data_IF_306861291874
#
_entry.id   IF_306861291874
#
_cell.length_a   1.000
_cell.length_b   1.000
_cell.length_c   1.000
_cell.angle_alpha   90.00
_cell.angle_beta   90.00
_cell.angle_gamma   90.00
#
_symmetry.space_group_name_H-M   'P 1'
#
loop_
_entity.id
_entity.type
_entity.pdbx_description
1 polymer ?
#
# COMPACT_ATOMS: atom_id res chain seq x y z
N UNK A 1 -8.74 -33.61 -17.01
CA UNK A 1 -8.19 -34.62 -16.69
C UNK A 1 -6.59 -33.79 -16.40
N UNK A 2 -5.93 -34.13 -15.34
CA UNK A 2 -4.62 -33.54 -14.64
C UNK A 2 -3.70 -34.68 -15.00
N UNK A 3 -3.15 -34.08 -16.41
CA UNK A 3 -1.76 -34.87 -16.92
C UNK A 3 -0.54 -34.91 -15.80
N UNK A 4 -0.23 -36.50 -15.89
CA UNK A 4 1.24 -36.84 -15.03
C UNK A 4 2.10 -35.77 -15.23
N UNK A 5 2.62 -35.16 -14.39
CA UNK A 5 3.93 -34.23 -14.59
C UNK A 5 4.76 -35.20 -15.33
N UNK A 6 5.60 -34.65 -16.09
CA UNK A 6 7.17 -35.43 -16.10
C UNK A 6 8.24 -35.98 -15.00
N UNK A 7 8.06 -35.05 -14.10
CA UNK A 7 8.94 -35.14 -12.91
C UNK A 7 8.00 -34.95 -11.74
N UNK A 8 8.67 -35.18 -10.47
CA UNK A 8 8.10 -35.04 -9.39
C UNK A 8 8.36 -33.18 -9.37
N UNK A 9 6.85 -32.39 -8.57
CA UNK A 9 7.02 -30.57 -8.25
C UNK A 9 6.50 -31.58 -7.03
N UNK A 10 7.64 -30.22 -6.49
CA UNK A 10 7.31 -29.50 -5.25
C UNK A 10 7.11 -28.38 -4.87
N UNK A 11 6.40 -28.20 -3.96
CA UNK A 11 5.85 -26.48 -4.18
C UNK A 11 6.65 -26.02 -2.89
N UNK A 12 7.33 -25.23 -3.41
CA UNK A 12 8.10 -24.29 -3.24
C UNK A 12 7.97 -23.03 -2.27
N UNK A 13 6.45 -22.24 -2.70
CA UNK A 13 6.10 -21.16 -2.20
C UNK A 13 4.54 -21.73 -2.27
N UNK A 14 3.72 -21.23 -1.02
CA UNK A 14 2.49 -21.57 -1.52
C UNK A 14 1.86 -20.37 -0.45
N UNK A 15 0.50 -19.75 -0.36
CA UNK A 15 -0.77 -19.00 0.32
C UNK A 15 -1.59 -19.53 0.04
N UNK A 16 -2.51 -19.74 1.62
CA UNK A 16 -3.95 -19.92 1.81
C UNK A 16 -4.68 -19.35 2.74
N UNK A 17 -5.43 -18.45 2.13
CA UNK A 17 -5.40 -17.75 2.80
C UNK A 17 -7.93 -17.92 2.74
N UNK A 18 -8.11 -18.11 4.73
CA UNK A 18 -9.54 -18.71 4.57
C UNK A 18 -10.65 -17.59 4.02
N UNK A 19 -11.57 -18.32 3.84
CA UNK A 19 -12.86 -16.82 3.17
C UNK A 19 -13.23 -16.02 3.98
N UNK A 20 -13.17 -16.46 5.30
CA UNK A 20 -13.69 -15.24 6.35
C UNK A 20 -12.48 -14.34 6.34
N UNK A 21 -10.98 -14.25 6.28
CA UNK A 21 -10.08 -13.11 6.01
C UNK A 21 -10.22 -12.46 5.15
N UNK A 22 -10.16 -13.06 3.77
CA UNK A 22 -10.48 -12.53 2.49
C UNK A 22 -11.58 -11.66 2.26
N UNK A 23 -12.90 -12.25 3.21
CA UNK A 23 -14.15 -11.50 2.93
C UNK A 23 -13.83 -10.06 3.97
N UNK A 24 -12.99 -10.52 4.97
CA UNK A 24 -12.98 -9.44 6.10
C UNK A 24 -11.82 -8.04 5.64
N UNK A 25 -10.81 -8.54 5.33
CA UNK A 25 -9.92 -8.23 3.89
C UNK A 25 -10.25 -7.20 3.16
N UNK A 26 -11.52 -7.82 1.97
CA UNK A 26 -12.49 -6.26 1.20
C UNK A 26 -13.05 -6.00 1.95
N UNK A 27 -13.73 -6.19 2.45
CA UNK A 27 -14.58 -5.02 3.45
C UNK A 27 -14.09 -4.02 4.04
N UNK A 28 -13.33 -4.12 4.96
CA UNK A 28 -11.87 -3.12 5.62
C UNK A 28 -11.55 -2.23 4.59
N UNK A 29 -10.90 -2.99 3.12
CA UNK A 29 -10.58 -2.45 2.50
C UNK A 29 -11.61 -1.17 1.38
N UNK A 30 -12.35 -1.79 1.09
CA UNK A 30 -13.64 -1.34 0.44
C UNK A 30 -14.08 -0.35 1.35
N UNK A 31 -14.35 -0.47 2.72
CA UNK A 31 -14.57 0.94 4.05
C UNK A 31 -13.49 1.68 3.87
N UNK A 32 -12.36 1.52 4.06
CA UNK A 32 -10.96 2.59 4.04
C UNK A 32 -11.35 3.55 2.71
N UNK A 33 -11.34 2.79 1.30
CA UNK A 33 -11.32 3.18 0.14
C UNK A 33 -12.24 4.24 0.58
N UNK A 34 -14.06 3.89 0.52
CA UNK A 34 -14.98 4.75 0.46
C UNK A 34 -14.86 5.81 1.40
N UNK A 35 -14.13 5.71 3.02
CA UNK A 35 -13.89 6.87 3.87
C UNK A 35 -12.69 7.61 3.36
N UNK A 36 -11.61 7.22 2.43
CA UNK A 36 -10.45 8.03 2.05
C UNK A 36 -11.37 9.10 1.11
N UNK A 37 -12.13 8.59 0.19
CA UNK A 37 -12.80 9.32 -0.90
C UNK A 37 -13.49 10.27 -0.71
N UNK A 38 -14.48 10.21 0.38
CA UNK A 38 -14.82 11.22 0.90
C UNK A 38 -14.52 11.78 1.93
N UNK A 39 -13.57 11.51 2.73
CA UNK A 39 -12.44 12.84 3.04
C UNK A 39 -11.64 13.59 2.59
N UNK A 40 -11.29 12.75 1.14
CA UNK A 40 -10.78 13.87 -0.12
C UNK A 40 -11.39 14.35 -0.30
N UNK A 41 -12.80 14.62 -1.00
CA UNK A 41 -13.70 14.91 -1.35
C UNK A 41 -13.98 16.18 -1.06
N UNK A 42 -14.38 15.74 0.55
CA UNK A 42 -14.99 16.93 1.15
C UNK A 42 -14.20 17.87 1.30
N UNK A 43 -12.81 17.46 1.44
CA UNK A 43 -11.44 18.59 2.12
C UNK A 43 -10.97 19.09 0.68
N UNK A 44 -11.41 18.70 -0.69
CA UNK A 44 -11.30 19.80 -1.93
C UNK A 44 -12.40 20.32 -2.07
N UNK A 45 -13.32 20.03 -1.99
CA UNK A 45 -14.76 21.35 -1.73
C UNK A 45 -13.98 22.14 -0.85
N UNK A 46 -13.76 21.67 0.48
CA UNK A 46 -13.51 23.03 1.34
C UNK A 46 -12.88 23.91 1.09
N UNK A 47 -11.76 23.28 0.92
CA UNK A 47 -10.30 23.86 0.47
C UNK A 47 -10.75 25.16 -1.35
N UNK A 48 -11.31 24.67 -2.06
CA UNK A 48 -11.23 24.98 -3.66
C UNK A 48 -12.36 25.33 -3.82
N UNK A 49 -13.45 25.16 -2.93
CA UNK A 49 -15.28 25.21 -3.40
C UNK A 49 -15.50 24.83 -4.99
N UNK A 50 -15.55 25.78 -5.83
CA UNK A 50 -15.97 24.74 -7.07
C UNK A 50 -15.46 24.98 -7.64
N UNK A 51 -14.03 25.03 -7.89
CA UNK A 51 -13.33 23.95 -8.36
C UNK A 51 -12.25 23.05 -7.77
N UNK A 52 -12.87 22.55 -6.77
CA UNK A 52 -13.01 21.13 -5.59
C UNK A 52 -14.25 20.23 -6.21
N UNK A 53 -15.15 20.93 -6.41
CA UNK A 53 -16.27 20.13 -7.48
C UNK A 53 -15.62 19.12 -8.35
N UNK A 54 -15.10 20.46 -9.01
CA UNK A 54 -14.42 20.10 -10.74
C UNK A 54 -13.25 18.79 -10.44
N UNK A 55 -12.75 18.89 -9.69
CA UNK A 55 -11.46 17.79 -9.01
C UNK A 55 -12.00 16.44 -8.70
N UNK A 56 -13.46 16.29 -8.04
CA UNK A 56 -13.98 15.52 -7.53
C UNK A 56 -14.69 14.66 -9.00
N UNK A 57 -14.84 15.45 -9.28
CA UNK A 57 -15.51 14.97 -10.43
C UNK A 57 -14.29 13.87 -11.37
N UNK A 58 -13.24 14.64 -11.88
CA UNK A 58 -12.42 13.95 -12.27
C UNK A 58 -11.96 12.70 -11.19
N UNK A 59 -11.78 12.87 -10.24
CA UNK A 59 -11.40 11.52 -9.54
C UNK A 59 -12.84 10.40 -9.61
N UNK A 60 -13.89 10.69 -9.77
CA UNK A 60 -14.70 9.78 -10.14
C UNK A 60 -14.96 9.45 -11.27
N UNK A 61 -14.06 10.20 -12.73
CA UNK A 61 -13.90 9.56 -13.72
C UNK A 61 -12.30 8.25 -13.29
N UNK A 62 -11.80 8.94 -12.89
CA UNK A 62 -10.15 8.37 -12.71
C UNK A 62 -10.73 7.18 -11.92
N UNK A 63 -11.80 6.16 -11.18
CA UNK A 63 -12.09 5.42 -10.69
C UNK A 63 -12.72 4.87 -11.29
N UNK A 64 -13.69 5.27 -12.19
CA UNK A 64 -14.28 4.97 -13.76
C UNK A 64 -13.15 4.11 -14.07
N UNK A 65 -12.29 4.97 -14.76
CA UNK A 65 -11.20 4.23 -15.89
C UNK A 65 -10.20 3.19 -15.43
N UNK A 66 -9.91 3.61 -14.16
CA UNK A 66 -9.03 2.29 -13.21
C UNK A 66 -9.61 1.11 -13.12
N UNK A 67 -11.16 1.03 -12.07
CA UNK A 67 -11.66 0.16 -12.39
C UNK A 67 -12.06 -0.71 -13.87
N UNK A 68 -12.74 0.46 -14.49
CA UNK A 68 -12.69 0.00 -16.03
C UNK A 68 -11.55 -1.01 -16.90
N UNK A 69 -10.00 -0.56 -16.82
CA UNK A 69 -9.25 -0.75 -17.30
C UNK A 69 -8.65 -2.36 -16.59
N UNK A 70 -9.02 -2.07 -15.13
CA UNK A 70 -8.45 -3.49 -14.52
C UNK A 70 -9.30 -4.75 -14.59
N UNK A 71 -10.79 -4.22 -14.95
CA UNK A 71 -11.27 -5.28 -15.56
C UNK A 71 -11.51 -5.87 -16.74
N UNK A 72 -11.21 -4.90 -17.67
CA UNK A 72 -10.95 -5.30 -19.36
C UNK A 72 -9.51 -6.12 -19.12
N UNK A 73 -8.41 -5.39 -18.50
CA UNK A 73 -7.32 -6.77 -18.43
C UNK A 73 -7.26 -7.85 -17.69
N UNK A 74 -8.85 -8.32 -16.94
CA UNK A 74 -9.05 -9.43 -16.27
C UNK A 74 -7.81 -9.40 -14.71
N UNK A 75 -7.31 -8.41 -14.61
CA UNK A 75 -6.39 -8.25 -13.21
C UNK A 75 -7.39 -8.75 -12.07
N UNK A 76 -6.67 -9.78 -11.73
CA UNK A 76 -6.89 -9.92 -10.22
C UNK A 76 -6.42 -9.16 -8.84
N UNK A 77 -7.98 -8.95 -8.39
CA UNK A 77 -7.43 -7.64 -7.35
C UNK A 77 -6.79 -8.39 -6.08
N UNK A 78 -5.75 -8.12 -5.93
CA UNK A 78 -5.13 -8.46 -4.30
C UNK A 78 -5.43 -7.30 -3.73
N UNK A 79 -4.88 -8.03 -2.28
CA UNK A 79 -4.97 -6.80 -1.07
C UNK A 79 -4.14 -5.98 -1.07
N UNK A 80 -3.28 -6.01 -1.37
CA UNK A 80 -2.14 -4.68 -2.15
C UNK A 80 -2.70 -3.80 -3.22
N UNK A 81 -3.11 -5.02 -3.95
CA UNK A 81 -3.83 -4.20 -5.16
C UNK A 81 -5.04 -2.92 -4.52
N UNK A 82 -5.68 -3.49 -3.62
CA UNK A 82 -6.55 -2.41 -2.66
C UNK A 82 -5.62 -1.30 -2.26
N UNK A 83 -4.85 -1.64 -1.48
CA UNK A 83 -3.77 -0.85 -1.01
C UNK A 83 -3.50 0.27 -2.14
N UNK A 84 -3.16 0.31 -3.39
CA UNK A 84 -3.00 0.95 -4.94
C UNK A 84 -3.57 1.20 -4.89
N UNK A 85 -5.19 0.96 -5.58
CA UNK A 85 -6.06 1.79 -5.88
C UNK A 85 -6.20 2.96 -4.33
N UNK A 86 -6.15 3.06 -3.06
CA UNK A 86 -6.30 4.00 -1.81
C UNK A 86 -5.21 5.04 -2.30
N UNK A 87 -3.98 4.22 -2.52
CA UNK A 87 -3.38 5.05 -2.72
C UNK A 87 -3.39 6.12 -3.66
N UNK A 88 -3.76 5.60 -4.91
CA UNK A 88 -3.80 6.67 -6.33
C UNK A 88 -5.19 7.45 -5.79
N UNK A 89 -5.84 7.28 -4.95
CA UNK A 89 -7.18 7.72 -4.95
C UNK A 89 -6.69 9.18 -4.02
N UNK A 90 -5.39 9.28 -3.63
CA UNK A 90 -4.72 10.53 -2.95
C UNK A 90 -3.91 11.18 -3.95
N UNK A 91 -3.17 10.38 -4.32
CA UNK A 91 -2.34 11.03 -5.69
C UNK A 91 -3.01 11.57 -6.64
N UNK A 92 -4.30 10.92 -7.21
CA UNK A 92 -5.42 11.61 -8.40
C UNK A 92 -5.78 12.81 -8.16
N UNK A 93 -5.75 13.77 -6.91
CA UNK A 93 -5.99 15.17 -6.88
C UNK A 93 -4.91 15.95 -6.55
N UNK A 94 -3.81 15.35 -6.69
CA UNK A 94 -2.35 16.08 -6.15
C UNK A 94 -1.96 17.40 -7.46
N UNK A 95 -2.30 16.61 -8.76
CA UNK A 95 -1.94 17.29 -10.21
C UNK A 95 -2.81 18.39 -9.84
N UNK A 96 -4.58 18.49 -9.40
CA UNK A 96 -5.48 19.32 -9.30
C UNK A 96 -4.68 20.84 -8.40
N UNK A 97 -4.71 20.06 -7.17
CA UNK A 97 -4.04 20.88 -6.36
C UNK A 97 -2.72 21.77 -7.11
N UNK A 98 -1.59 20.90 -7.28
CA UNK A 98 -0.58 21.80 -7.90
C UNK A 98 -1.19 23.01 -8.85
N UNK A 99 -2.05 22.41 -10.23
CA UNK A 99 -2.75 23.49 -10.90
C UNK A 99 -3.40 24.76 -10.07
N UNK A 100 -4.49 24.64 -9.24
CA UNK A 100 -5.20 24.92 -8.86
C UNK A 100 -4.12 26.17 -7.57
N UNK A 101 -3.13 25.61 -6.99
CA UNK A 101 -2.08 26.84 -6.49
C UNK A 101 -1.52 27.51 -6.94
N UNK A 102 -1.44 27.23 -8.17
CA UNK A 102 -0.88 28.19 -9.75
C UNK A 102 -1.55 28.82 -9.67
N UNK A 103 -2.73 29.10 -10.55
CA UNK A 103 -4.22 29.38 -10.43
C UNK A 103 -4.29 30.94 -9.51
N UNK A 104 -4.08 30.08 -8.25
CA UNK A 104 -4.47 31.00 -7.11
C UNK A 104 -3.34 32.03 -7.44
N UNK A 105 -2.04 31.59 -7.63
CA UNK A 105 -0.50 32.63 -7.55
C UNK A 105 -0.79 33.85 -8.46
N UNK A 106 -1.35 33.06 -9.81
CA UNK A 106 -1.70 33.78 -10.92
C UNK A 106 -2.47 34.80 -10.65
N UNK A 107 -3.52 34.34 -10.07
CA UNK A 107 -4.49 35.74 -10.21
C UNK A 107 -4.07 36.59 -8.74
N UNK A 108 -3.50 35.88 -7.92
CA UNK A 108 -2.70 37.69 -6.97
C UNK A 108 -1.67 37.87 -7.95
N UNK A 109 -1.28 37.78 -8.72
CA UNK A 109 -0.45 38.56 -9.76
C UNK A 109 -0.75 39.86 -10.43
N UNK A 110 -2.38 39.23 -10.48
CA UNK A 110 -3.62 40.38 -11.30
C UNK A 110 -3.88 39.67 -12.55
N UNK A 111 -3.88 38.81 -13.05
CA UNK A 111 -3.65 38.35 -14.60
C UNK A 111 -5.43 37.87 -14.16
N UNK A 112 -6.11 37.96 -15.27
CA UNK A 112 -7.41 37.48 -15.87
C UNK A 112 -7.82 36.30 -15.20
N UNK A 113 -8.85 35.57 -14.62
CA UNK A 113 -8.76 34.34 -14.74
C UNK A 113 -8.91 33.17 -15.85
N UNK A 114 -8.63 33.41 -17.02
CA UNK A 114 -8.31 32.90 -18.70
C UNK A 114 -7.31 32.87 -18.45
N UNK A 115 -6.64 33.86 -18.20
CA UNK A 115 -5.10 33.87 -18.08
C UNK A 115 -4.52 32.94 -17.28
N UNK A 116 -4.97 33.26 -15.81
CA UNK A 116 -4.37 32.48 -15.07
C UNK A 116 -3.91 30.81 -14.93
N UNK A 117 -5.34 30.52 -15.62
CA UNK A 117 -6.22 28.68 -15.67
C UNK A 117 -5.21 28.98 -17.03
N UNK A 118 -4.69 29.45 -17.90
CA UNK A 118 -4.07 29.15 -19.42
C UNK A 118 -2.81 29.10 -18.82
N UNK A 119 -2.42 30.30 -17.84
CA UNK A 119 -0.83 29.46 -17.64
C UNK A 119 -0.25 28.42 -16.35
N UNK A 120 -1.57 28.03 -15.97
CA UNK A 120 -1.33 26.94 -14.93
C UNK A 120 -1.53 25.87 -15.58
N UNK A 121 -2.04 25.52 -16.62
CA UNK A 121 -1.71 23.95 -17.20
C UNK A 121 -1.03 24.25 -18.49
N UNK A 122 -0.03 25.48 -18.36
CA UNK A 122 1.33 25.48 -19.20
C UNK A 122 2.52 24.86 -18.23
N UNK A 123 3.13 24.25 -19.65
CA UNK A 123 4.50 23.65 -18.79
C UNK A 123 5.82 24.73 -17.91
N UNK A 124 5.25 25.82 -18.26
CA UNK A 124 6.04 27.26 -17.22
C UNK A 124 5.59 27.02 -15.98
N UNK A 125 4.11 26.85 -16.00
CA UNK A 125 3.03 26.80 -15.19
C UNK A 125 3.32 25.31 -14.32
N UNK A 126 2.11 24.80 -13.91
CA UNK A 126 2.50 23.45 -13.18
C UNK A 126 2.69 22.21 -13.71
N UNK A 127 2.58 22.27 -15.29
CA UNK A 127 3.12 21.17 -15.83
C UNK A 127 4.35 20.17 -15.98
N UNK A 128 4.99 20.65 -15.83
CA UNK A 128 6.76 20.30 -15.81
C UNK A 128 6.50 19.74 -14.04
N UNK A 129 6.19 20.52 -12.99
CA UNK A 129 6.26 19.62 -11.72
C UNK A 129 5.65 18.53 -11.42
N UNK A 130 4.46 18.50 -12.69
CA UNK A 130 2.98 17.45 -12.66
C UNK A 130 3.90 16.22 -13.62
N UNK A 131 4.51 16.10 -14.67
CA UNK A 131 5.13 15.58 -15.38
C UNK A 131 5.97 14.89 -14.27
N UNK A 132 7.42 16.09 -13.80
CA UNK A 132 8.50 15.45 -12.94
C UNK A 132 7.94 14.41 -12.08
N UNK A 133 7.06 14.48 -11.02
CA UNK A 133 6.26 13.87 -10.08
C UNK A 133 6.01 12.63 -10.53
N UNK A 134 4.84 12.44 -11.44
CA UNK A 134 4.53 11.40 -11.60
C UNK A 134 5.44 10.59 -13.20
N UNK A 135 6.37 10.91 -13.17
CA UNK A 135 7.52 10.30 -14.23
C UNK A 135 8.16 9.54 -13.01
N UNK A 136 8.62 10.29 -12.05
CA UNK A 136 9.33 9.13 -11.37
C UNK A 136 8.48 8.63 -10.04
N UNK A 137 7.01 8.73 -10.39
CA UNK A 137 6.12 7.50 -9.48
C UNK A 137 6.14 6.43 -10.55
N UNK A 138 5.95 6.38 -11.77
CA UNK A 138 5.71 5.00 -12.58
C UNK A 138 6.90 4.80 -12.44
N UNK A 139 8.41 5.20 -12.70
CA UNK A 139 9.38 4.40 -13.05
C UNK A 139 9.49 3.52 -11.80
N UNK A 140 9.37 3.90 -10.66
CA UNK A 140 9.21 3.10 -9.68
C UNK A 140 8.40 2.45 -9.59
N UNK A 141 7.26 2.59 -10.02
CA UNK A 141 5.63 1.62 -10.40
C UNK A 141 6.77 0.38 -11.47
N UNK A 142 7.21 0.84 -12.61
CA UNK A 142 7.57 0.01 -13.45
C UNK A 142 8.75 -1.23 -12.56
N UNK A 143 9.34 -0.25 -11.71
CA UNK A 143 10.60 -1.55 -11.38
C UNK A 143 10.35 -2.39 -10.30
N UNK A 144 8.96 -2.18 -9.41
CA UNK A 144 7.46 -3.05 -8.77
C UNK A 144 7.35 -3.97 -9.74
N UNK A 145 6.60 -3.36 -10.79
CA UNK A 145 6.04 -4.46 -12.08
C UNK A 145 7.38 -5.12 -12.13
N UNK A 146 8.26 -5.04 -12.63
CA UNK A 146 9.29 -6.04 -13.24
C UNK A 146 10.30 -7.02 -12.45
N UNK A 147 9.91 -6.72 -11.35
CA UNK A 147 11.04 -7.19 -10.26
C UNK A 147 10.11 -7.90 -9.07
N UNK A 148 9.09 -7.31 -8.93
CA UNK A 148 7.62 -7.61 -7.84
C UNK A 148 7.17 -9.06 -8.28
N UNK A 149 7.52 -9.77 -7.25
CA UNK A 149 6.52 -11.01 -7.23
C UNK A 149 4.86 -11.14 -6.69
N UNK A 150 3.84 -12.36 -6.53
CA UNK A 150 2.75 -12.34 -6.30
C UNK A 150 2.20 -11.33 -6.35
N UNK A 151 1.77 -10.79 -5.12
CA UNK A 151 0.74 -9.69 -4.52
C UNK A 151 1.83 -8.41 -4.58
N UNK A 152 2.80 -8.23 -4.96
CA UNK A 152 3.54 -6.35 -4.88
C UNK A 152 3.34 -6.06 -6.56
N UNK A 153 3.62 -7.07 -7.26
CA UNK A 153 2.99 -7.54 -8.92
C UNK A 153 1.40 -6.28 -9.11
N UNK A 154 0.68 -7.12 -8.29
CA UNK A 154 -0.63 -6.63 -8.34
C UNK A 154 -0.77 -5.62 -7.66
N UNK A 155 -0.17 -4.75 -6.82
CA UNK A 155 0.14 -3.08 -6.18
C UNK A 155 0.68 -2.24 -7.43
N UNK A 156 1.61 -2.96 -7.80
CA UNK A 156 2.53 -2.43 -9.04
C UNK A 156 1.33 -1.95 -10.25
N UNK A 157 0.49 -3.07 -10.49
CA UNK A 157 -0.24 -3.04 -11.62
C UNK A 157 -1.13 -2.22 -11.61
N UNK A 158 -1.83 -2.24 -10.39
CA UNK A 158 -2.87 -1.03 -10.19
C UNK A 158 -2.69 0.74 -9.63
N UNK A 159 -1.02 0.67 -9.21
CA UNK A 159 -0.58 1.98 -9.00
C UNK A 159 -0.04 2.63 -10.59
N UNK A 160 0.33 1.46 -10.98
CA UNK A 160 0.53 2.06 -12.48
C UNK A 160 -0.56 2.50 -13.46
N UNK A 161 -1.29 1.93 -13.32
CA UNK A 161 -2.79 2.06 -14.17
C UNK A 161 -3.72 3.17 -13.48
N UNK A 162 -3.23 3.63 -11.99
CA UNK A 162 -3.91 4.44 -11.22
C UNK A 162 -3.17 6.30 -11.63
N UNK A 163 -2.08 5.92 -11.71
CA UNK A 163 -0.93 7.11 -11.97
C UNK A 163 -1.63 7.73 -13.74
N UNK A 164 -1.62 6.94 -14.54
CA UNK A 164 -1.47 7.16 -15.82
C UNK A 164 -3.07 7.91 -16.00
N UNK A 165 -3.82 6.91 -15.70
CA UNK A 165 -5.24 7.47 -15.22
C UNK A 165 -5.96 8.35 -14.53
N UNK A 166 -5.25 8.82 -12.78
CA UNK A 166 -4.94 10.34 -13.10
C UNK A 166 -4.71 11.47 -13.42
N UNK A 167 -3.48 11.50 -13.96
CA UNK A 167 -2.86 12.02 -14.98
C UNK A 167 -4.09 12.72 -16.27
N UNK A 168 -4.61 11.62 -16.99
CA UNK A 168 -5.06 12.30 -17.75
C UNK A 168 -6.85 12.84 -17.34
N UNK A 169 -7.21 11.91 -16.23
CA UNK A 169 -8.43 12.92 -15.73
C UNK A 169 -8.55 14.42 -15.10
N UNK A 170 -6.88 14.84 -14.73
CA UNK A 170 -6.53 15.78 -13.65
C UNK A 170 -6.35 16.73 -14.96
N UNK A 171 -5.82 16.40 -15.93
CA UNK A 171 -5.51 17.45 -16.87
C UNK A 171 -6.53 17.42 -17.76
N UNK A 172 -7.26 16.35 -18.30
CA UNK A 172 -8.12 16.84 -19.25
C UNK A 172 -9.38 16.98 -18.48
N UNK A 173 -10.10 16.42 -17.89
CA UNK A 173 -11.07 16.14 -17.59
C UNK A 173 -11.45 17.00 -16.23
N UNK A 174 -10.81 17.94 -15.85
CA UNK A 174 -10.68 18.86 -14.26
C UNK A 174 -10.81 20.07 -15.33
N UNK A 175 -10.12 20.20 -16.45
CA UNK A 175 -9.69 21.30 -17.55
C UNK A 175 -11.16 21.66 -18.39
N UNK A 176 -11.67 20.26 -18.78
CA UNK A 176 -13.06 20.92 -19.32
C UNK A 176 -14.25 21.29 -18.83
N UNK A 177 -14.21 21.17 -17.23
CA UNK A 177 -15.11 21.58 -16.54
C UNK A 177 -15.07 23.32 -16.31
N UNK A 178 -13.72 23.24 -16.44
CA UNK A 178 -13.08 24.77 -15.54
C UNK A 178 -13.34 25.66 -16.75
N UNK A 179 -12.65 25.41 -18.44
CA UNK A 179 -12.92 26.16 -19.33
C UNK A 179 -14.43 26.07 -19.80
N UNK A 180 -15.72 24.76 -19.63
CA UNK A 180 -16.94 25.13 -19.56
C UNK A 180 -17.40 26.28 -18.73
N UNK A 181 -17.05 26.46 -17.32
CA UNK A 181 -17.41 27.60 -16.64
C UNK A 181 -16.85 28.67 -17.02
N UNK A 182 -15.85 29.07 -17.80
CA UNK A 182 -15.05 30.44 -18.15
C UNK A 182 -15.95 30.79 -18.97
N UNK A 183 -16.22 29.57 -20.21
CA UNK A 183 -17.10 30.17 -21.58
C UNK A 183 -17.94 30.76 -21.31
N UNK A 184 -18.92 30.49 -20.53
CA UNK A 184 -20.23 31.05 -19.47
C UNK A 184 -20.22 32.26 -18.77
N UNK A 185 -18.88 32.49 -18.46
CA UNK A 185 -18.60 33.89 -17.81
C UNK A 185 -19.42 33.62 -16.56
N UNK A 186 -19.51 32.50 -15.73
CA UNK A 186 -19.31 32.43 -14.03
C UNK A 186 -18.27 32.96 -13.40
N UNK A 187 -18.28 33.39 -12.28
CA UNK A 187 -17.43 33.57 -11.69
C UNK A 187 -16.70 32.01 -10.48
N UNK A 188 -15.70 31.34 -11.52
CA UNK A 188 -14.74 30.52 -10.83
C UNK A 188 -13.69 31.28 -9.51
N UNK A 189 -13.61 30.59 -8.35
CA UNK A 189 -12.89 30.69 -7.62
C UNK A 189 -12.29 29.32 -6.84
N UNK A 190 -10.98 29.33 -7.07
CA UNK A 190 -10.06 28.63 -6.42
C UNK A 190 -9.91 28.31 -4.76
N UNK A 191 -10.59 29.49 -3.95
CA UNK A 191 -10.39 29.96 -2.97
C UNK A 191 -11.77 29.64 -1.94
N UNK A 192 -11.94 29.20 -1.06
CA UNK A 192 -13.08 29.63 -0.48
C UNK A 192 -12.77 31.06 0.88
N UNK A 193 -14.39 31.11 1.31
CA UNK A 193 -14.33 32.46 2.25
C UNK A 193 -12.85 31.52 3.65
N UNK A 194 -13.11 30.84 3.66
CA UNK A 194 -12.23 30.54 4.91
C UNK A 194 -10.95 29.61 4.45
N UNK A 195 -10.37 29.34 2.93
CA UNK A 195 -9.07 29.30 2.54
C UNK A 195 -8.37 30.81 1.98
N UNK A 196 -9.22 31.38 1.35
CA UNK A 196 -8.65 32.68 1.23
C UNK A 196 -7.36 33.03 1.99
N UNK A 197 -6.94 33.32 3.22
CA UNK A 197 -6.21 34.14 4.03
C UNK A 197 -5.55 32.68 4.93
N UNK A 198 -5.90 31.43 4.70
CA UNK A 198 -4.91 30.40 4.95
C UNK A 198 -3.40 30.64 4.75
N UNK A 199 -2.30 30.55 5.32
CA UNK A 199 -0.93 31.07 5.13
C UNK A 199 -0.55 32.32 4.59
N UNK A 200 -1.73 33.24 4.40
CA UNK A 200 -0.84 34.38 4.00
C UNK A 200 -0.05 35.16 5.14
N UNK A 201 -0.45 35.13 5.84
CA UNK A 201 0.46 35.89 7.34
C UNK A 201 1.35 35.17 7.93
N UNK A 202 1.52 34.01 7.78
CA UNK A 202 2.44 32.88 7.64
C UNK A 202 4.41 33.44 7.60
N UNK A 203 4.92 34.06 8.56
CA UNK A 203 6.34 34.56 8.40
C UNK A 203 6.74 33.09 9.25
N UNK A 204 7.12 32.20 9.33
CA UNK A 204 7.90 31.69 9.88
C UNK A 204 9.51 31.24 9.43
N UNK A 205 10.61 32.06 9.79
CA UNK A 205 11.76 31.63 10.04
C UNK A 205 12.55 30.68 9.27
N UNK A 206 11.86 29.64 8.52
CA UNK A 206 13.17 28.39 8.22
C UNK A 206 14.35 28.34 8.15
N UNK A 207 14.93 29.22 7.22
CA UNK A 207 15.80 29.30 6.70
C UNK A 207 17.07 29.95 8.14
N UNK A 208 16.74 30.47 8.91
CA UNK A 208 16.98 31.22 10.46
C UNK A 208 17.11 29.70 11.13
N UNK A 209 15.94 28.85 11.23
CA UNK A 209 16.57 27.32 12.07
C UNK A 209 17.61 26.24 11.50
N UNK A 210 17.83 26.52 10.59
CA UNK A 210 18.91 25.70 9.53
C UNK A 210 20.04 24.74 10.52
N UNK A 211 20.40 25.44 11.81
CA UNK A 211 21.88 25.12 12.28
C UNK A 211 21.09 23.79 13.47
N UNK A 212 19.76 24.01 13.86
CA UNK A 212 18.89 22.87 14.72
C UNK A 212 18.15 22.10 13.86
N UNK A 213 18.11 22.21 12.36
CA UNK A 213 17.70 21.23 11.89
C UNK A 213 19.04 20.20 11.07
N UNK A 214 20.02 20.87 10.76
CA UNK A 214 21.36 20.06 11.03
C UNK A 214 21.41 19.50 12.30
N UNK A 215 21.58 19.75 13.23
CA UNK A 215 21.96 19.27 14.31
C UNK A 215 21.05 17.67 14.65
N UNK A 216 19.25 18.12 14.24
CA UNK A 216 18.42 17.24 14.65
C UNK A 216 18.80 15.64 13.44
N UNK A 217 18.75 16.36 12.49
CA UNK A 217 18.72 15.57 11.41
C UNK A 217 20.19 14.47 10.93
N UNK A 218 21.30 15.14 12.04
CA UNK A 218 22.33 14.18 11.67
C UNK A 218 22.41 13.48 13.04
N UNK A 219 21.50 13.69 14.32
CA UNK A 219 21.64 13.14 15.41
C UNK A 219 20.67 12.12 15.05
N UNK A 220 19.50 12.13 14.39
CA UNK A 220 18.69 10.66 14.06
C UNK A 220 19.53 10.12 12.88
N UNK A 221 20.56 10.52 12.02
CA UNK A 221 20.65 9.65 10.96
C UNK A 221 21.96 8.55 11.59
N UNK A 222 22.39 9.29 12.66
CA UNK A 222 23.81 8.76 13.51
C UNK A 222 22.93 7.72 14.35
N UNK A 223 22.02 8.20 15.25
CA UNK A 223 21.02 7.23 15.78
C UNK A 223 20.80 5.96 15.24
N UNK A 224 19.73 6.19 14.01
CA UNK A 224 19.57 5.08 13.04
C UNK A 224 20.50 4.38 12.24
N UNK A 225 22.04 4.95 11.44
CA UNK A 225 22.51 3.82 11.71
C UNK A 225 23.57 2.96 12.42
N UNK A 226 23.33 3.87 13.70
CA UNK A 226 23.65 2.54 15.36
C UNK A 226 22.85 2.15 15.52
N UNK A 227 21.31 2.06 15.65
CA UNK A 227 20.63 1.24 15.82
C UNK A 227 20.81 -0.15 14.54
N UNK A 228 21.09 0.34 13.73
CA UNK A 228 20.70 -0.69 12.08
C UNK A 228 21.77 -1.46 12.15
N UNK A 229 23.40 -1.15 13.04
CA UNK A 229 24.67 -1.81 13.45
C UNK A 229 24.38 -2.65 14.41
N UNK A 230 24.06 -2.24 15.58
CA UNK A 230 24.12 -3.08 16.77
C UNK A 230 22.30 -4.14 16.63
N UNK A 231 21.22 -3.76 16.02
CA UNK A 231 20.43 -4.13 16.47
C UNK A 231 19.77 -5.52 14.73
N UNK A 232 21.28 -4.98 14.03
CA UNK A 232 20.04 -5.47 12.81
C UNK A 232 18.71 -5.22 12.09
N UNK A 233 18.25 -5.57 11.06
CA UNK A 233 16.88 -5.84 10.69
C UNK A 233 16.39 -6.67 10.41
N UNK A 234 15.09 -7.41 11.31
CA UNK A 234 14.30 -8.20 11.29
C UNK A 234 13.61 -8.88 9.96
N UNK A 235 14.41 -9.84 9.32
CA UNK A 235 13.73 -9.87 8.27
C UNK A 235 12.20 -10.85 8.05
N UNK A 236 11.70 -10.65 7.47
CA UNK A 236 10.29 -11.73 7.00
C UNK A 236 10.59 -13.30 6.32
N UNK A 237 9.66 -13.96 6.55
CA UNK A 237 9.66 -15.06 5.85
C UNK A 237 10.04 -15.04 4.30
N UNK A 238 10.08 -13.94 3.77
CA UNK A 238 9.91 -13.51 2.01
C UNK A 238 11.64 -13.10 1.51
N UNK A 239 11.67 -13.14 2.72
CA UNK A 239 13.45 -12.66 2.80
C UNK A 239 14.64 -13.95 3.27
N UNK A 240 14.11 -14.65 3.96
CA UNK A 240 14.64 -15.55 4.78
C UNK A 240 14.31 -17.10 4.81
N UNK A 241 13.46 -17.37 3.98
CA UNK A 241 12.26 -18.63 4.00
C UNK A 241 11.40 -18.66 5.43
N UNK A 242 10.41 -19.70 5.13
CA UNK A 242 10.15 -19.98 6.56
C UNK A 242 8.33 -20.46 6.27
N UNK A 243 7.58 -20.57 7.37
CA UNK A 243 6.23 -20.55 7.21
C UNK A 243 5.15 -20.06 7.77
N UNK A 244 4.57 -18.55 7.79
CA UNK A 244 4.04 -17.86 8.47
C UNK A 244 2.12 -18.34 8.67
N UNK A 245 2.03 -18.26 9.91
CA UNK A 245 0.58 -18.89 10.09
C UNK A 245 -0.30 -17.20 10.73
N UNK A 246 -1.25 -17.05 10.39
CA UNK A 246 -2.14 -16.13 11.12
C UNK A 246 -3.26 -16.74 11.79
N UNK A 247 -3.09 -16.91 13.57
CA UNK A 247 -4.20 -17.77 14.38
C UNK A 247 -4.81 -16.92 15.20
N UNK A 248 -6.37 -17.20 15.20
CA UNK A 248 -7.24 -16.47 15.92
C UNK A 248 -7.71 -17.02 16.87
N UNK A 249 -7.44 -16.52 18.29
CA UNK A 249 -8.26 -17.16 19.31
C UNK A 249 -9.59 -16.86 19.94
N UNK A 250 -9.94 -17.44 20.71
CA UNK A 250 -11.56 -16.95 21.03
C UNK A 250 -11.67 -15.80 22.39
N UNK A 251 -10.34 -15.53 23.03
CA UNK A 251 -9.76 -14.74 23.70
C UNK A 251 -8.41 -14.43 23.40
N UNK A 252 -7.82 -12.35 24.06
CA UNK A 252 -6.76 -12.61 23.74
C UNK A 252 -5.85 -13.39 24.40
N UNK A 253 -4.93 -13.28 24.08
CA UNK A 253 -3.42 -14.60 24.23
C UNK A 253 -1.78 -13.68 24.64
N UNK A 254 -1.57 -13.78 25.64
CA UNK A 254 0.21 -13.76 25.64
C UNK A 254 0.85 -14.00 23.94
N UNK A 255 1.23 -13.24 23.47
CA UNK A 255 2.56 -13.12 22.97
C UNK A 255 3.93 -14.01 23.60
N UNK A 256 4.46 -14.04 24.32
CA UNK A 256 4.73 -14.58 25.31
C UNK A 256 4.86 -16.07 25.63
N UNK A 257 3.44 -15.87 26.37
CA UNK A 257 3.01 -17.26 26.58
C UNK A 257 2.97 -18.39 25.05
N UNK A 258 2.55 -18.26 24.37
CA UNK A 258 2.33 -19.09 22.95
C UNK A 258 3.66 -18.96 22.23
N UNK A 259 4.56 -18.03 22.28
CA UNK A 259 5.98 -18.37 21.75
C UNK A 259 6.55 -19.24 23.00
N UNK A 260 7.43 -18.94 23.98
CA UNK A 260 7.45 -19.92 25.06
C UNK A 260 7.15 -21.69 24.59
N UNK A 261 5.53 -22.00 24.27
CA UNK A 261 5.13 -23.18 24.03
C UNK A 261 5.61 -23.62 22.44
N UNK A 262 5.74 -22.65 21.78
CA UNK A 262 6.20 -22.97 20.44
C UNK A 262 7.59 -23.19 19.88
N UNK A 263 8.79 -22.39 20.73
CA UNK A 263 9.54 -22.63 21.04
C UNK A 263 10.27 -23.79 21.06
N UNK A 264 9.91 -24.40 22.06
CA UNK A 264 9.93 -26.05 22.26
C UNK A 264 9.70 -27.29 21.74
N UNK A 265 8.65 -26.81 20.24
CA UNK A 265 8.40 -27.71 19.85
C UNK A 265 9.31 -27.77 18.13
N UNK A 266 9.17 -26.25 18.23
CA UNK A 266 9.97 -25.39 16.64
C UNK A 266 11.76 -25.40 16.76
N UNK A 267 12.24 -25.99 17.84
CA UNK A 267 13.69 -25.80 17.63
C UNK A 267 13.97 -24.37 17.71
N UNK A 268 13.24 -23.58 19.02
CA UNK A 268 13.77 -22.18 19.02
C UNK A 268 13.61 -21.40 17.68
N UNK A 269 12.60 -21.60 17.11
CA UNK A 269 12.76 -20.73 15.63
C UNK A 269 11.10 -20.24 15.46
N UNK A 270 10.58 -20.12 17.12
CA UNK A 270 9.20 -19.84 16.95
C UNK A 270 9.17 -18.26 16.68
N UNK A 271 8.62 -17.13 16.08
CA UNK A 271 8.39 -15.58 16.36
C UNK A 271 7.18 -15.45 16.21
N UNK A 272 6.42 -14.63 17.42
CA UNK A 272 5.10 -14.27 17.77
C UNK A 272 4.52 -13.06 17.84
N UNK A 273 3.46 -12.65 16.93
CA UNK A 273 3.64 -11.54 17.42
C UNK A 273 1.95 -11.03 16.95
N UNK A 274 1.55 -9.91 17.79
CA UNK A 274 0.11 -9.84 17.86
C UNK A 274 0.17 -9.01 16.22
N UNK A 275 -1.07 -9.41 15.49
CA UNK A 275 -1.56 -8.94 14.04
C UNK A 275 -3.49 -8.66 13.80
N UNK A 276 -3.63 -7.65 14.01
CA UNK A 276 -4.77 -6.87 13.76
C UNK A 276 -5.35 -6.84 15.70
N UNK A 277 -6.28 -7.77 15.71
CA UNK A 277 -6.56 -7.74 17.03
C UNK A 277 -5.92 -8.99 18.31
N UNK A 278 -6.65 -8.28 19.50
CA UNK A 278 -5.33 -8.56 20.58
C UNK A 278 -6.05 -10.38 20.41
N UNK A 279 -6.80 -11.05 20.13
CA UNK A 279 -6.70 -12.34 19.89
C UNK A 279 -6.65 -12.91 18.95
N UNK A 280 -5.61 -11.89 17.78
CA UNK A 280 -5.30 -12.66 16.40
C UNK A 280 -3.91 -12.58 16.49
N UNK A 281 -3.18 -14.00 16.26
CA UNK A 281 -1.17 -14.11 16.35
C UNK A 281 -1.11 -14.36 15.03
N UNK A 282 0.13 -13.56 14.47
CA UNK A 282 1.38 -13.90 13.40
C UNK A 282 2.21 -14.49 14.10
N UNK A 283 2.37 -15.76 13.84
CA UNK A 283 3.10 -17.17 14.04
C UNK A 283 4.04 -17.13 13.28
N UNK A 284 5.04 -17.50 13.19
CA UNK A 284 6.29 -17.46 12.05
C UNK A 284 7.68 -18.42 12.53
N UNK A 285 7.78 -19.34 11.84
CA UNK A 285 8.72 -20.24 11.61
C UNK A 285 9.86 -20.82 10.63
N UNK A 286 10.88 -20.87 10.93
CA UNK A 286 11.80 -21.65 10.15
C UNK A 286 12.01 -23.46 10.11
N UNK A 287 11.33 -23.91 11.14
CA UNK A 287 11.15 -24.74 11.50
C UNK A 287 10.63 -25.85 10.33
N UNK A 288 11.86 -27.37 9.80
CA UNK A 288 11.18 -28.29 8.72
C UNK A 288 11.05 -26.94 7.31
N UNK A 289 11.83 -25.90 7.09
CA UNK A 289 11.34 -25.12 5.91
C UNK A 289 12.13 -25.64 4.78
N UNK A 290 13.14 -26.30 5.11
CA UNK A 290 13.86 -26.95 3.87
C UNK A 290 13.57 -28.65 3.37
N UNK A 291 12.75 -29.00 4.00
CA UNK A 291 11.58 -30.33 3.81
C UNK A 291 10.40 -30.14 2.94
N UNK A 292 10.83 -30.50 1.26
CA UNK A 292 10.01 -30.41 0.54
C UNK A 292 8.73 -31.05 0.74
N UNK A 293 7.51 -30.97 0.19
CA UNK A 293 6.52 -31.34 0.09
C UNK A 293 5.35 -31.15 1.33
N UNK A 294 3.97 -31.83 0.99
CA UNK A 294 2.91 -31.57 2.13
C UNK A 294 3.08 -32.56 3.16
N UNK A 295 3.73 -33.59 3.65
CA UNK A 295 3.80 -33.95 4.41
C UNK A 295 4.34 -33.58 5.51
N UNK A 296 5.88 -32.27 5.53
CA UNK A 296 6.09 -31.45 6.18
C UNK A 296 5.57 -29.88 6.88
N UNK A 297 4.27 -30.08 5.90
CA UNK A 297 3.69 -28.79 6.28
C UNK A 297 2.54 -29.68 7.42
N UNK A 298 1.68 -30.59 6.71
CA UNK A 298 0.70 -31.43 7.64
C UNK A 298 2.04 -31.52 9.06
N UNK A 299 2.81 -32.09 9.30
CA UNK A 299 3.54 -32.12 10.75
C UNK A 299 3.64 -30.67 10.71
N UNK A 300 4.19 -29.91 11.15
CA UNK A 300 3.76 -28.52 11.28
C UNK A 300 2.42 -28.11 11.66
N UNK A 301 1.57 -28.35 10.53
CA UNK A 301 0.14 -27.90 11.61
C UNK A 301 -0.55 -28.73 12.04
N UNK A 302 -0.09 -29.57 12.68
CA UNK A 302 -0.25 -30.91 13.16
C UNK A 302 0.65 -30.08 14.77
N UNK A 303 2.03 -30.22 15.03
CA UNK A 303 2.62 -29.60 15.63
C UNK A 303 2.16 -28.27 16.98
N UNK A 304 1.56 -27.70 15.70
CA UNK A 304 1.06 -26.19 15.67
C UNK A 304 -0.61 -26.39 16.52
N UNK A 305 -1.45 -27.25 15.93
CA UNK A 305 -2.52 -27.74 16.71
C UNK A 305 -2.40 -28.25 18.00
N UNK A 306 -1.66 -28.92 18.18
CA UNK A 306 -1.43 -29.91 19.56
C UNK A 306 -0.99 -29.31 20.60
N UNK A 307 -0.09 -28.27 20.43
CA UNK A 307 0.40 -27.40 21.54
C UNK A 307 -0.77 -26.23 21.70
N UNK A 308 -1.69 -25.78 20.53
CA UNK A 308 -2.41 -24.70 21.09
C UNK A 308 -3.87 -24.74 21.11
N UNK A 309 -4.44 -26.40 21.50
CA UNK A 309 -5.71 -26.81 21.66
C UNK A 309 -5.97 -26.48 22.77
N UNK A 310 -4.80 -26.21 24.08
CA UNK A 310 -5.54 -25.71 24.92
C UNK A 310 -6.10 -24.57 25.30
N UNK A 311 -5.60 -23.49 24.47
CA UNK A 311 -5.84 -22.42 24.70
C UNK A 311 -7.77 -21.76 23.67
N UNK A 312 -8.30 -22.95 23.15
CA UNK A 312 -9.67 -22.90 22.76
C UNK A 312 -10.71 -24.25 23.41
N UNK A 313 -11.75 -23.44 23.71
CA UNK A 313 -12.53 -23.80 24.15
C UNK A 313 -12.89 -25.84 23.82
N UNK A 314 -13.27 -26.94 24.38
CA UNK A 314 -13.95 -28.12 24.26
C UNK A 314 -14.61 -28.45 22.70
N UNK A 315 -13.88 -29.38 21.59
CA UNK A 315 -14.54 -28.88 20.55
C UNK A 315 -13.88 -28.65 19.23
N UNK A 316 -12.23 -28.07 19.47
CA UNK A 316 -11.86 -27.52 18.78
C UNK A 316 -11.57 -28.92 17.81
N UNK A 317 -11.35 -29.35 16.94
CA UNK A 317 -10.60 -30.22 16.21
C UNK A 317 -9.75 -29.84 15.19
N UNK A 318 -8.27 -30.56 14.75
CA UNK A 318 -7.80 -30.16 13.92
C UNK A 318 -8.02 -29.38 12.29
N UNK A 319 -9.19 -30.69 11.92
CA UNK A 319 -10.09 -30.09 10.38
C UNK A 319 -10.52 -28.04 10.93
N UNK A 320 -11.18 -27.74 12.11
CA UNK A 320 -11.76 -26.66 12.13
C UNK A 320 -10.47 -25.93 12.99
N UNK A 321 -9.81 -26.22 13.27
CA UNK A 321 -8.41 -25.27 13.06
C UNK A 321 -7.71 -24.80 12.42
N UNK A 322 -7.27 -26.02 11.62
CA UNK A 322 -6.33 -25.50 10.06
C UNK A 322 -7.79 -24.98 9.27
N UNK A 323 -8.71 -25.08 8.73
CA UNK A 323 -10.01 -24.57 8.15
C UNK A 323 -10.39 -23.50 8.22
N UNK A 324 -10.19 -23.06 9.45
CA UNK A 324 -11.21 -22.15 10.02
C UNK A 324 -12.58 -21.47 9.80
N UNK A 325 -13.18 -22.83 9.43
CA UNK A 325 -14.50 -22.67 8.92
C UNK A 325 -15.79 -22.78 9.71
N UNK A 326 -15.46 -22.82 11.26
CA UNK A 326 -17.28 -22.61 12.35
C UNK A 326 -17.47 -21.65 11.88
N UNK A 327 -17.49 -20.52 11.32
CA UNK A 327 -18.49 -19.42 11.23
C UNK A 327 -18.01 -18.31 12.36
N UNK A 328 -17.34 -18.45 13.27
CA UNK A 328 -16.66 -18.11 14.17
C UNK A 328 -14.97 -17.60 14.28
N UNK A 329 -14.78 -17.82 12.90
CA UNK A 329 -13.35 -17.76 12.10
C UNK A 329 -12.18 -18.03 13.24
N UNK A 330 -12.24 -19.21 13.72
CA UNK A 330 -11.18 -19.49 14.59
C UNK A 330 -10.39 -20.64 14.47
N UNK A 331 -8.87 -20.25 14.67
CA UNK A 331 -8.06 -21.60 14.05
C UNK A 331 -6.86 -20.29 13.08
N UNK A 332 -6.35 -21.37 12.35
CA UNK A 332 -5.32 -20.66 10.94
C UNK A 332 -6.45 -20.18 10.26
N UNK A 333 -6.39 -18.55 9.97
CA UNK A 333 -6.85 -17.77 9.06
C UNK A 333 -6.22 -17.46 7.68
N UNK A 334 -4.98 -17.61 8.09
CA UNK A 334 -4.09 -17.09 6.62
C UNK A 334 -2.84 -18.37 7.34
N UNK A 335 -2.22 -19.09 5.89
CA UNK A 335 -1.22 -19.92 6.27
C UNK A 335 0.00 -19.42 4.46
N UNK A 336 1.22 -19.21 5.19
CA UNK A 336 1.90 -19.08 3.68
C UNK A 336 3.58 -19.72 4.41
N UNK A 337 3.54 -20.05 2.51
CA UNK A 337 5.14 -20.86 3.38
C UNK A 337 6.04 -20.11 1.73
N UNK A 338 7.32 -19.87 1.97
CA UNK A 338 7.95 -19.58 1.08
C UNK A 338 9.43 -20.68 1.46
N UNK A 339 10.20 -21.07 0.26
CA UNK A 339 11.63 -21.81 0.42
C UNK A 339 12.48 -20.69 0.15
N UNK A 340 13.73 -21.81 1.36
CA UNK A 340 14.61 -21.03 0.75
C UNK A 340 15.20 -20.16 -0.43
N UNK A 341 14.94 -21.06 -1.59
CA UNK A 341 15.48 -20.63 -3.03
C UNK A 341 15.03 -19.48 -3.06
N UNK A 342 13.01 -19.37 -2.99
CA UNK A 342 12.41 -18.10 -3.16
C UNK A 342 13.09 -17.13 -2.63
N UNK A 343 12.94 -17.29 -1.08
CA UNK A 343 13.65 -16.45 -0.44
C UNK A 343 14.57 -15.60 -0.84
N UNK A 344 15.33 -16.13 -1.07
CA UNK A 344 17.25 -15.78 -1.72
C UNK A 344 16.60 -14.92 -3.44
N UNK A 345 15.39 -15.59 -4.31
CA UNK A 345 15.41 -14.51 -5.02
C UNK A 345 14.72 -13.48 -5.10
N UNK A 346 13.79 -13.38 -4.01
CA UNK A 346 13.19 -12.47 -3.70
C UNK A 346 14.32 -11.43 -3.29
N UNK A 347 14.73 -11.79 -2.23
CA UNK A 347 16.04 -10.73 -1.66
C UNK A 347 16.61 -10.13 -2.24
N UNK A 348 17.26 -10.99 -3.59
CA UNK A 348 18.37 -10.25 -4.67
C UNK A 348 17.19 -9.64 -5.65
N UNK A 349 16.08 -9.30 -6.17
CA UNK A 349 15.14 -8.99 -7.01
C UNK A 349 15.02 -7.28 -6.25
N UNK A 350 14.63 -7.91 -4.86
CA UNK A 350 14.75 -6.51 -3.92
C UNK A 350 15.74 -5.57 -3.82
N UNK A 351 16.84 -5.93 -4.18
CA UNK A 351 18.05 -5.48 -3.93
C UNK A 351 18.00 -4.46 -5.50
N UNK A 352 17.85 -5.48 -6.60
CA UNK A 352 18.11 -4.56 -7.71
C UNK A 352 17.00 -3.79 -8.05
N UNK A 353 15.87 -3.90 -7.16
CA UNK A 353 14.26 -3.16 -7.63
C UNK A 353 14.64 -1.63 -6.82
N UNK A 354 15.06 -1.79 -5.59
CA UNK A 354 16.06 -0.30 -4.82
C UNK A 354 17.20 0.23 -5.23
N UNK A 355 17.61 -0.49 -5.51
CA UNK A 355 18.96 0.39 -6.95
C UNK A 355 18.63 0.77 -7.64
N UNK A 356 18.23 0.07 -8.74
CA UNK A 356 17.42 0.31 -10.10
C UNK A 356 16.72 1.49 -10.06
N UNK A 357 15.81 1.59 -9.30
CA UNK A 357 15.01 2.55 -8.62
C UNK A 357 15.39 4.07 -8.69
N UNK A 358 16.41 3.67 -7.60
CA UNK A 358 17.27 5.06 -7.30
C UNK A 358 18.07 5.35 -8.26
N UNK A 359 18.60 4.38 -9.18
CA UNK A 359 19.70 5.03 -9.99
C UNK A 359 18.33 5.33 -11.44
N UNK A 360 17.48 4.70 -11.45
CA UNK A 360 16.68 5.58 -12.89
C UNK A 360 16.04 7.20 -12.59
N UNK A 361 15.78 6.78 -11.16
CA UNK A 361 15.32 8.33 -10.56
C UNK A 361 16.24 9.21 -10.39
N UNK A 362 17.57 8.97 -10.24
CA UNK A 362 18.22 9.89 -10.18
C UNK A 362 18.75 10.12 -11.53
N UNK A 363 19.23 9.78 -12.44
CA UNK A 363 19.50 9.74 -14.06
C UNK A 363 18.40 10.81 -14.49
N UNK A 364 17.29 10.42 -14.25
CA UNK A 364 16.07 11.51 -14.75
C UNK A 364 15.91 12.78 -14.68
N UNK A 365 16.41 12.77 -12.98
CA UNK A 365 16.16 14.32 -12.25
C UNK A 365 18.04 15.14 -12.75
#
# INVERSE_FOLDING_TARGET
KAGKLPAAADIIQSEVVGPSLGQEAIDNGTNSAIWGLIIVSLWMMFFYGKAGWYANVALAVNLLFLFGILASLGAVLTLPGIAGIVLTMGTAVDANIIIYERAKEELRAGKSLDEAVKTSYSWRGAMSSITDANVTHILTGAVLFIFGSGPIKGFATTLLIGIITSLFTSIFIARIFIDWNISKKNDLSFVTKFSKNIFTNFNFNFLGMKKWTYLISTVIVIVSFTSLAVNGLDQGTDFVGGRTFQVRFEKPISTETVKAELEKVFDGSAEVKIFGSDNQLKITTKYKVQEPGIKADEEVNKLLFNNLKQHYSAGMTYDKFVNAYDGKNLGILQASKVGPTVAEDIKTNAYWAVLGSLALVFLYL
#
